data_IF_832397713173
#
_entry.id   IF_832397713173
#
_cell.length_a   1.000
_cell.length_b   1.000
_cell.length_c   1.000
_cell.angle_alpha   90.00
_cell.angle_beta   90.00
_cell.angle_gamma   90.00
#
_symmetry.space_group_name_H-M   'P 1'
#
loop_
_entity.id
_entity.type
_entity.pdbx_description
1 polymer ?
#
# COMPACT_ATOMS: atom_id res chain seq x y z
N UNK A 1 0.87 -12.10 -12.61
CA UNK A 1 0.80 -12.01 -11.14
C UNK A 1 0.97 -13.44 -9.90
N UNK A 2 1.57 -13.71 -8.70
CA UNK A 2 1.77 -14.51 -7.77
C UNK A 2 0.83 -14.20 -6.75
N UNK A 3 0.83 -15.04 -6.31
CA UNK A 3 -0.57 -14.79 -4.71
C UNK A 3 0.67 -15.44 -4.15
N UNK A 4 1.22 -15.09 -2.54
CA UNK A 4 1.90 -15.46 -1.51
C UNK A 4 0.96 -15.94 -0.22
N UNK A 5 0.31 -17.12 -0.26
CA UNK A 5 -0.47 -17.04 0.81
C UNK A 5 0.01 -18.84 1.99
N UNK A 6 -0.39 -19.13 2.98
CA UNK A 6 -0.74 -20.09 3.60
C UNK A 6 -1.80 -21.10 3.21
N UNK A 7 -3.26 -20.20 3.19
CA UNK A 7 -4.37 -20.66 2.70
C UNK A 7 -4.61 -21.66 1.87
N UNK A 8 -4.99 -22.85 1.48
CA UNK A 8 -5.11 -23.48 0.84
C UNK A 8 -6.73 -22.74 0.01
N UNK A 9 -7.61 -22.71 0.64
CA UNK A 9 -8.62 -22.05 0.30
C UNK A 9 -8.65 -20.82 -0.65
N UNK A 10 -7.18 -20.11 -0.19
CA UNK A 10 -7.11 -18.64 -0.52
C UNK A 10 -6.25 -19.38 -2.33
N UNK A 11 -5.56 -19.82 -1.92
CA UNK A 11 -4.39 -20.31 -3.32
C UNK A 11 -5.91 -20.98 -4.46
N UNK A 12 -6.88 -21.89 -3.95
CA UNK A 12 -7.92 -22.27 -4.86
C UNK A 12 -8.74 -21.21 -5.62
N UNK A 13 -8.76 -20.28 -5.05
CA UNK A 13 -9.56 -19.09 -5.79
C UNK A 13 -8.75 -17.90 -6.31
N UNK A 14 -7.33 -17.90 -5.85
CA UNK A 14 -6.59 -16.95 -6.65
C UNK A 14 -5.91 -17.61 -7.93
N UNK A 15 -5.98 -18.86 -8.08
CA UNK A 15 -5.77 -19.77 -8.96
C UNK A 15 -6.80 -19.89 -10.21
N UNK A 16 -8.44 -20.14 -9.84
CA UNK A 16 -9.30 -19.60 -10.54
C UNK A 16 -9.55 -18.03 -10.70
N UNK A 17 -9.16 -17.09 -10.68
CA UNK A 17 -8.57 -16.53 -11.28
C UNK A 17 -7.99 -15.60 -11.70
N UNK A 18 -6.90 -16.72 -12.11
CA UNK A 18 -5.55 -16.76 -13.14
C UNK A 18 -4.08 -16.20 -12.43
N UNK A 19 -4.14 -16.17 -11.08
CA UNK A 19 -2.79 -16.21 -10.57
C UNK A 19 -2.24 -17.24 -10.19
N UNK A 20 -1.09 -16.81 -9.66
CA UNK A 20 -0.07 -18.01 -9.96
C UNK A 20 0.47 -18.54 -8.01
N UNK A 21 0.18 -19.54 -7.94
CA UNK A 21 0.47 -19.71 -6.63
C UNK A 21 1.39 -21.09 -6.23
N UNK A 22 2.64 -20.57 -6.01
CA UNK A 22 3.67 -21.55 -6.31
C UNK A 22 4.78 -21.82 -5.39
N UNK A 23 4.45 -21.63 -4.48
CA UNK A 23 4.39 -22.12 -2.85
C UNK A 23 3.56 -21.66 -1.64
N UNK A 24 3.45 -22.71 -0.98
CA UNK A 24 2.70 -22.12 0.58
C UNK A 24 3.77 -21.17 1.25
N UNK A 25 2.97 -19.99 1.53
CA UNK A 25 3.70 -18.80 2.73
C UNK A 25 3.73 -19.77 4.17
N UNK A 26 5.41 -19.64 4.68
CA UNK A 26 5.56 -19.78 5.90
C UNK A 26 5.20 -19.38 7.21
N UNK A 27 4.66 -20.28 8.32
CA UNK A 27 3.71 -19.56 9.16
C UNK A 27 4.66 -18.70 9.55
N UNK A 28 5.90 -18.46 10.02
CA UNK A 28 6.34 -17.32 10.78
C UNK A 28 6.35 -16.05 9.69
N UNK A 29 6.27 -16.32 9.17
CA UNK A 29 5.45 -14.82 7.68
C UNK A 29 4.38 -15.08 7.80
N UNK A 30 3.67 -15.90 8.79
CA UNK A 30 1.97 -15.82 7.85
C UNK A 30 1.18 -15.04 9.03
N UNK A 31 1.80 -14.35 10.18
CA UNK A 31 0.80 -13.76 11.70
C UNK A 31 0.88 -12.65 11.63
N UNK A 32 0.07 -11.75 12.15
CA UNK A 32 -0.09 -10.34 12.17
C UNK A 32 0.89 -9.44 12.69
N UNK A 33 1.99 -10.32 12.52
CA UNK A 33 3.46 -9.42 12.81
C UNK A 33 4.44 -9.60 12.19
N UNK A 34 4.36 -9.86 10.85
CA UNK A 34 4.84 -10.27 9.81
C UNK A 34 4.91 -9.16 8.90
N UNK A 35 5.97 -8.49 8.89
CA UNK A 35 6.35 -7.48 7.77
C UNK A 35 6.30 -7.96 6.31
N UNK A 36 5.33 -6.95 5.63
CA UNK A 36 5.38 -6.70 4.03
C UNK A 36 6.80 -6.92 3.76
N UNK A 37 7.67 -6.66 3.83
CA UNK A 37 9.06 -6.97 3.22
C UNK A 37 9.15 -8.36 3.52
N UNK A 38 9.15 -8.66 4.48
CA UNK A 38 9.90 -10.07 4.74
C UNK A 38 9.02 -11.50 3.85
N UNK A 39 7.61 -10.97 3.42
CA UNK A 39 6.85 -11.73 2.30
C UNK A 39 7.37 -11.66 0.96
N UNK A 40 7.78 -10.29 0.72
CA UNK A 40 8.10 -10.22 0.00
C UNK A 40 9.97 -10.96 -0.54
N UNK A 41 10.69 -10.67 0.30
CA UNK A 41 11.97 -11.10 0.10
C UNK A 41 11.60 -12.73 0.06
N UNK A 42 11.31 -13.24 1.10
CA UNK A 42 10.53 -14.60 1.17
C UNK A 42 10.36 -15.03 -0.10
N UNK A 43 9.10 -14.56 -1.35
CA UNK A 43 8.79 -14.26 -2.45
C UNK A 43 10.03 -14.66 -3.71
N UNK A 44 11.04 -13.55 -3.60
CA UNK A 44 12.12 -13.62 -4.28
C UNK A 44 13.16 -14.72 -3.72
N UNK A 45 13.37 -14.91 -2.82
CA UNK A 45 14.29 -15.97 -2.51
C UNK A 45 13.81 -17.06 -3.15
N UNK A 46 12.36 -17.57 -3.43
CA UNK A 46 11.75 -19.13 -3.95
C UNK A 46 12.42 -18.50 -5.34
N UNK A 47 12.20 -17.28 -6.13
CA UNK A 47 11.96 -17.14 -7.14
C UNK A 47 13.90 -17.29 -7.66
N UNK A 48 15.07 -16.47 -6.98
CA UNK A 48 16.06 -16.87 -6.92
C UNK A 48 16.56 -18.15 -6.72
N UNK A 49 16.13 -19.03 -5.97
CA UNK A 49 16.46 -20.79 -6.11
C UNK A 49 16.01 -21.23 -7.76
N UNK A 50 15.29 -20.35 -8.27
CA UNK A 50 14.76 -20.70 -9.84
C UNK A 50 15.72 -20.12 -10.80
N UNK A 51 16.45 -19.89 -10.06
CA UNK A 51 17.70 -18.82 -11.55
C UNK A 51 16.25 -17.43 -12.24
N UNK A 52 15.41 -17.00 -11.64
CA UNK A 52 14.53 -16.10 -12.54
C UNK A 52 15.01 -14.87 -11.64
N UNK A 53 15.32 -14.23 -12.34
CA UNK A 53 15.63 -12.46 -12.07
C UNK A 53 14.27 -11.59 -12.13
N UNK A 54 14.57 -10.44 -11.38
CA UNK A 54 13.79 -9.34 -11.25
C UNK A 54 14.40 -8.06 -11.74
N UNK A 55 14.20 -6.86 -11.74
CA UNK A 55 14.33 -5.59 -11.38
C UNK A 55 13.64 -4.98 -10.37
N UNK A 56 12.52 -5.42 -10.73
CA UNK A 56 11.24 -4.37 -9.69
C UNK A 56 10.25 -5.40 -9.39
N UNK A 57 9.49 -5.18 -8.08
CA UNK A 57 8.27 -6.22 -7.59
C UNK A 57 7.37 -4.75 -7.04
N UNK A 58 6.40 -5.35 -7.54
CA UNK A 58 5.23 -4.99 -6.69
C UNK A 58 4.56 -5.25 -6.21
N UNK A 59 4.22 -5.21 -4.91
CA UNK A 59 3.11 -5.77 -3.43
C UNK A 59 2.17 -4.90 -3.93
N UNK A 60 0.84 -5.87 -4.45
CA UNK A 60 -0.01 -4.93 -4.27
C UNK A 60 -1.01 -5.92 -3.20
N UNK A 61 -1.44 -5.15 -2.51
CA UNK A 61 -2.46 -5.70 -1.02
C UNK A 61 -3.58 -6.44 -1.51
N UNK A 62 -4.24 -7.29 -0.94
CA UNK A 62 -5.94 -8.15 -1.33
C UNK A 62 -6.68 -7.11 -0.93
N UNK A 63 -6.83 -5.90 -0.07
CA UNK A 63 -7.83 -4.95 -0.35
C UNK A 63 -7.87 -3.98 -1.64
N UNK A 64 -6.71 -3.77 -2.36
CA UNK A 64 -6.80 -3.18 -3.40
C UNK A 64 -7.56 -2.92 -4.89
N UNK A 65 -8.59 -3.24 -3.80
CA UNK A 65 -10.28 -3.91 -5.40
C UNK A 65 -10.13 -2.81 -6.60
N UNK A 66 -9.89 -1.14 -5.95
CA UNK A 66 -10.30 -0.12 -6.31
C UNK A 66 -9.31 0.36 -7.59
N UNK A 67 -7.93 -0.30 -7.85
CA UNK A 67 -6.90 0.24 -7.98
C UNK A 67 -7.11 -0.21 -9.89
N UNK A 68 -6.54 0.74 -10.81
CA UNK A 68 -6.56 0.48 -11.73
C UNK A 68 -5.10 0.01 -12.54
N UNK A 69 -4.84 -0.92 -13.82
CA UNK A 69 -4.18 -0.93 -14.38
C UNK A 69 -3.24 0.25 -14.60
N UNK A 70 -3.69 1.13 -15.30
CA UNK A 70 -3.30 2.58 -15.80
C UNK A 70 -2.69 3.17 -14.47
N UNK A 71 -2.75 2.84 -13.16
CA UNK A 71 -2.54 3.67 -12.01
C UNK A 71 -0.52 2.63 -11.89
N UNK A 72 -0.80 1.44 -12.09
CA UNK A 72 0.28 0.17 -11.60
C UNK A 72 1.37 0.89 -12.77
N UNK A 73 0.73 1.48 -14.14
CA UNK A 73 1.49 1.66 -15.20
C UNK A 73 2.06 2.84 -14.90
N UNK A 74 1.16 3.76 -14.23
CA UNK A 74 1.97 5.15 -14.20
C UNK A 74 2.82 5.17 -13.31
N UNK A 75 2.67 4.43 -11.65
CA UNK A 75 3.60 4.40 -10.82
C UNK A 75 4.67 3.63 -11.01
N UNK A 76 4.88 2.49 -12.16
CA UNK A 76 5.66 1.92 -12.73
C UNK A 76 6.75 2.79 -13.16
N UNK A 77 6.74 3.95 -14.10
CA UNK A 77 7.73 4.90 -14.77
C UNK A 77 8.33 5.88 -13.66
N UNK A 78 7.40 5.81 -12.58
CA UNK A 78 8.23 6.23 -11.31
C UNK A 78 9.32 5.81 -10.77
N UNK A 79 9.25 4.72 -10.45
CA UNK A 79 10.40 3.68 -10.05
C UNK A 79 11.77 3.03 -11.15
N UNK A 80 11.02 3.53 -12.35
CA UNK A 80 12.19 3.36 -13.33
C UNK A 80 13.27 4.31 -13.56
N UNK A 81 12.69 5.48 -12.71
CA UNK A 81 13.72 6.40 -13.09
C UNK A 81 14.92 6.72 -12.07
N UNK A 82 15.44 5.42 -11.86
CA UNK A 82 16.50 5.23 -10.89
C UNK A 82 16.85 6.16 -9.36
N UNK A 83 15.85 7.09 -9.33
CA UNK A 83 15.52 8.53 -8.23
C UNK A 83 15.66 7.32 -6.67
N UNK A 84 14.24 6.10 -7.21
CA UNK A 84 13.47 5.94 -5.66
C UNK A 84 13.92 4.75 -5.80
N UNK A 85 14.36 4.33 -4.50
CA UNK A 85 13.71 2.73 -3.88
C UNK A 85 13.05 2.24 -3.75
N UNK A 86 11.79 3.25 -3.75
CA UNK A 86 10.06 2.57 -3.90
C UNK A 86 9.48 4.02 -3.99
N UNK A 87 8.35 3.29 -4.54
CA UNK A 87 7.27 4.19 -4.56
C UNK A 87 5.68 3.46 -4.31
N UNK A 88 5.34 4.37 -3.04
CA UNK A 88 3.90 3.81 -2.36
C UNK A 88 2.94 4.18 -2.92
N UNK A 89 1.79 3.37 -2.76
CA UNK A 89 0.42 4.51 -3.17
C UNK A 89 -0.16 5.26 -2.13
N UNK A 90 -0.45 6.52 -2.05
CA UNK A 90 -0.76 6.88 -1.17
C UNK A 90 -2.27 8.29 -1.63
N UNK A 91 -2.58 8.87 -0.31
CA UNK A 91 -3.99 9.84 -0.66
C UNK A 91 -3.36 11.08 -0.08
N UNK A 92 -3.70 12.28 -0.59
CA UNK A 92 -3.91 13.41 0.01
C UNK A 92 -5.07 13.30 1.23
N UNK A 93 -4.72 13.60 2.52
CA UNK A 93 -5.43 14.47 3.48
C UNK A 93 -6.52 15.29 2.94
N UNK A 94 -7.98 14.56 3.21
CA UNK A 94 -9.36 15.81 2.82
C UNK A 94 -9.24 16.79 3.25
N UNK A 95 -8.95 17.06 5.17
CA UNK A 95 -9.16 17.61 6.01
C UNK A 95 -7.46 18.73 6.07
N UNK A 96 -6.93 20.01 6.81
CA UNK A 96 -5.78 19.75 7.10
C UNK A 96 -5.93 19.31 8.25
N UNK A 97 -4.61 18.65 8.22
CA UNK A 97 -3.79 18.04 9.42
C UNK A 97 -3.80 19.01 10.22
N UNK A 98 -3.43 20.44 10.48
CA UNK A 98 -2.65 21.24 11.14
C UNK A 98 -4.11 21.40 12.25
N UNK A 99 -5.33 21.34 11.65
CA UNK A 99 -6.72 21.61 12.34
C UNK A 99 -7.18 20.33 13.01
N UNK A 100 -6.51 19.22 13.33
CA UNK A 100 -6.68 18.07 14.00
C UNK A 100 -6.40 18.11 15.63
N UNK A 101 -7.27 17.51 16.12
CA UNK A 101 -7.65 17.33 18.08
C UNK A 101 -8.07 15.94 18.22
N UNK A 102 -7.20 15.86 19.58
CA UNK A 102 -7.66 14.41 20.67
C UNK A 102 -8.66 15.06 21.74
N UNK A 103 -9.30 14.02 21.68
CA UNK A 103 -10.24 14.23 23.02
C UNK A 103 -9.75 13.13 23.83
N UNK A 104 -9.46 13.81 25.07
CA UNK A 104 -8.79 13.35 26.44
C UNK A 104 -9.74 13.75 27.44
N UNK A 105 -10.56 12.75 27.89
CA UNK A 105 -11.64 12.95 29.07
C UNK A 105 -12.44 13.74 28.66
N UNK A 106 -13.05 13.62 27.58
CA UNK A 106 -14.38 14.76 26.83
C UNK A 106 -13.54 15.79 26.50
N UNK A 107 -12.47 16.02 26.31
CA UNK A 107 -12.34 17.55 26.20
C UNK A 107 -10.96 17.55 25.01
N UNK A 108 -11.76 18.54 24.24
CA UNK A 108 -10.69 18.57 22.58
C UNK A 108 -9.08 19.21 23.32
N UNK A 109 -8.17 18.63 23.00
CA UNK A 109 -7.04 18.88 22.87
C UNK A 109 -6.81 19.34 21.41
N UNK A 110 -6.11 20.23 21.12
CA UNK A 110 -5.62 20.57 19.48
C UNK A 110 -4.39 19.83 19.50
N UNK A 111 -3.74 19.80 18.29
CA UNK A 111 -2.73 19.13 18.31
C UNK A 111 -1.44 20.23 17.40
N UNK A 112 -2.34 21.04 17.14
CA UNK A 112 -1.75 22.35 16.99
C UNK A 112 -2.07 23.89 16.76
N UNK A 113 -1.76 23.85 18.19
CA UNK A 113 -3.07 25.62 18.87
C UNK A 113 -2.78 27.15 17.70
N UNK A 114 -1.87 26.76 17.54
CA UNK A 114 -0.90 28.21 16.47
C UNK A 114 -1.68 28.14 14.78
N UNK A 115 -1.81 27.03 14.31
CA UNK A 115 -1.90 26.57 13.27
C UNK A 115 -4.06 26.54 13.09
N UNK A 116 -4.41 25.70 14.20
CA UNK A 116 -5.97 25.68 14.19
C UNK A 116 -6.73 26.67 13.34
N UNK A 117 -6.22 27.92 13.86
CA UNK A 117 -7.40 29.38 13.32
C UNK A 117 -6.79 30.53 12.16
N UNK A 118 -5.76 29.44 12.03
CA UNK A 118 -5.06 29.82 10.15
C UNK A 118 -5.92 29.35 9.35
N UNK A 119 -5.88 30.33 8.20
CA UNK A 119 -6.84 30.28 6.71
C UNK A 119 -6.03 28.96 6.00
N UNK A 120 -6.92 28.00 5.56
CA UNK A 120 -6.43 26.77 5.04
C UNK A 120 -5.45 26.82 3.81
N UNK A 121 -5.57 27.99 2.85
CA UNK A 121 -4.16 28.30 1.82
C UNK A 121 -3.06 28.45 2.63
N UNK A 122 -2.82 28.84 3.54
CA UNK A 122 -1.75 28.87 4.39
C UNK A 122 -0.73 27.53 4.07
N UNK A 123 -1.64 26.31 4.02
CA UNK A 123 -0.79 24.77 4.63
C UNK A 123 -0.70 23.99 3.26
N UNK A 124 0.79 23.16 3.90
CA UNK A 124 1.34 22.29 2.88
C UNK A 124 0.32 21.19 2.90
N UNK A 125 0.18 20.45 1.51
CA UNK A 125 -0.13 18.92 1.51
C UNK A 125 0.35 18.08 2.19
N UNK A 126 -0.65 17.21 2.98
CA UNK A 126 -0.18 16.13 3.46
C UNK A 126 -1.01 14.77 3.29
N UNK A 127 -0.24 13.45 3.33
CA UNK A 127 -0.58 12.61 2.46
C UNK A 127 -0.30 11.68 3.46
N UNK A 128 -1.48 10.74 3.15
CA UNK A 128 -1.02 9.12 4.01
C UNK A 128 -0.84 8.18 3.23
N UNK A 129 -0.48 6.94 3.63
CA UNK A 129 -0.18 5.37 2.92
C UNK A 129 -1.83 5.12 2.53
N UNK A 130 -1.65 4.48 1.70
CA UNK A 130 -3.16 4.05 0.82
C UNK A 130 -3.24 2.64 0.67
N UNK A 131 -2.51 2.03 1.36
CA UNK A 131 -2.56 0.77 1.72
C UNK A 131 -2.99 0.09 0.42
N UNK A 132 -2.44 0.52 -0.68
CA UNK A 132 -2.89 -0.43 -1.75
C UNK A 132 -1.57 -1.12 -2.75
N UNK A 133 -0.62 -0.20 -3.09
CA UNK A 133 0.49 -1.47 -3.66
C UNK A 133 1.87 0.04 -3.23
N UNK A 134 2.95 -1.11 -3.24
CA UNK A 134 4.07 -0.29 -3.17
C UNK A 134 5.21 -1.21 -4.02
N UNK A 135 5.80 -0.53 -5.06
CA UNK A 135 6.83 -0.44 -6.03
C UNK A 135 8.03 -0.85 -5.17
N UNK A 136 8.93 -1.59 -5.07
CA UNK A 136 10.42 -1.36 -4.94
C UNK A 136 11.80 -2.05 -5.95
N UNK A 137 12.62 -1.72 -6.14
CA UNK A 137 13.63 -2.28 -6.92
C UNK A 137 14.07 -2.98 -6.03
N UNK A 138 14.36 -4.81 -6.33
CA UNK A 138 14.69 -6.10 -6.21
C UNK A 138 16.05 -5.70 -4.68
N UNK A 139 16.78 -4.91 -5.06
CA UNK A 139 17.89 -4.42 -4.43
C UNK A 139 17.23 -3.85 -3.39
N UNK A 140 16.16 -3.06 -3.45
CA UNK A 140 15.46 -2.18 -1.95
C UNK A 140 14.84 -3.29 -1.45
N UNK A 141 13.97 -4.12 -1.39
CA UNK A 141 13.33 -4.90 -0.65
C UNK A 141 14.11 -5.80 0.07
N UNK A 142 15.49 -5.95 -0.63
CA UNK A 142 16.38 -6.58 0.66
C UNK A 142 17.60 -5.69 1.49
N UNK A 143 17.38 -4.72 1.37
CA UNK A 143 17.99 -3.47 2.28
C UNK A 143 17.25 -3.59 3.17
N UNK A 144 17.79 -3.06 4.21
CA UNK A 144 17.29 -2.37 5.79
C UNK A 144 16.31 -1.28 5.18
N UNK A 145 16.47 -0.42 4.43
CA UNK A 145 15.41 0.98 3.85
C UNK A 145 14.10 0.22 4.14
N UNK A 146 13.01 1.01 4.74
CA UNK A 146 11.99 1.25 4.80
C UNK A 146 11.05 1.58 3.67
N UNK A 147 10.38 1.46 3.51
CA UNK A 147 9.01 1.79 2.14
C UNK A 147 9.32 3.40 2.50
N UNK A 148 8.98 3.76 3.81
CA UNK A 148 8.67 5.04 3.68
C UNK A 148 10.35 5.97 4.15
N UNK A 149 11.35 5.89 3.73
CA UNK A 149 12.44 6.01 3.73
C UNK A 149 12.49 7.49 2.35
N UNK A 150 13.82 8.74 3.12
CA UNK A 150 14.17 9.53 2.00
C UNK A 150 14.19 9.45 0.52
N UNK A 151 14.07 8.10 0.08
CA UNK A 151 14.57 7.34 -0.73
C UNK A 151 13.03 7.08 -1.69
N UNK A 152 12.26 6.89 -1.52
CA UNK A 152 10.82 6.65 -1.36
C UNK A 152 10.10 8.09 -2.46
N UNK A 153 9.28 8.01 -2.91
CA UNK A 153 8.01 8.62 -3.65
C UNK A 153 6.66 8.24 -3.54
N UNK A 154 6.02 8.88 -3.74
CA UNK A 154 4.44 8.43 -3.64
C UNK A 154 4.08 8.68 -5.02
N UNK A 155 2.73 7.30 -5.29
CA UNK A 155 1.79 7.82 -6.35
C UNK A 155 0.58 8.03 -6.15
N UNK A 156 0.04 9.76 -5.95
CA UNK A 156 -1.12 9.63 -5.43
C UNK A 156 -2.49 9.22 -6.25
N UNK A 157 -3.37 8.66 -5.26
CA UNK A 157 -4.48 7.47 -5.89
C UNK A 157 -5.81 8.70 -5.93
N UNK A 158 -6.36 9.22 -6.44
CA UNK A 158 -7.64 9.92 -6.59
C UNK A 158 -8.29 9.43 -5.16
N UNK A 159 -9.29 10.32 -4.48
CA UNK A 159 -10.11 9.53 -3.36
C UNK A 159 -10.90 8.87 -3.33
N UNK A 160 -11.68 8.50 -4.53
CA UNK A 160 -12.11 7.68 -4.62
C UNK A 160 -11.98 5.95 -5.09
N UNK A 161 -10.53 6.38 -5.48
CA UNK A 161 -9.80 4.62 -5.84
C UNK A 161 -9.13 3.82 -4.77
N UNK A 162 -8.92 4.41 -3.52
CA UNK A 162 -8.33 3.85 -2.66
C UNK A 162 -9.28 3.59 -1.23
N UNK A 163 -9.42 2.52 -0.50
CA UNK A 163 -9.95 2.66 0.87
C UNK A 163 -9.14 1.36 1.11
N UNK A 164 -9.41 1.91 2.77
CA UNK A 164 -8.56 0.58 3.51
C UNK A 164 -9.35 -0.35 3.67
N UNK A 165 -9.94 -1.49 3.72
CA UNK A 165 -10.46 -2.21 4.24
C UNK A 165 -10.07 -3.04 5.06
N UNK A 166 -10.32 -2.56 6.51
CA UNK A 166 -10.45 -3.04 8.37
C UNK A 166 -11.78 -3.82 8.65
N UNK A 167 -13.33 -3.21 8.35
CA UNK A 167 -14.33 -3.38 8.29
C UNK A 167 -15.27 -3.60 7.49
N UNK A 168 -16.63 -4.30 8.03
CA UNK A 168 -17.53 -5.01 7.61
C UNK A 168 -18.11 -3.79 6.83
N UNK A 169 -17.85 -2.25 7.35
CA UNK A 169 -18.75 -0.60 7.05
C UNK A 169 -17.67 -0.49 5.46
N UNK A 170 -16.12 -0.45 5.99
CA UNK A 170 -15.30 -0.41 5.02
C UNK A 170 -15.81 -1.10 3.66
N UNK A 171 -15.57 -2.56 3.81
CA UNK A 171 -15.77 -3.58 2.57
C UNK A 171 -17.48 -2.79 2.05
N UNK A 172 -19.01 -2.68 2.82
CA UNK A 172 -19.65 -2.05 1.63
C UNK A 172 -19.61 -0.92 1.08
N UNK A 173 -18.85 0.27 1.80
CA UNK A 173 -18.18 1.62 1.04
C UNK A 173 -17.36 0.95 -0.25
N UNK A 174 -16.83 -0.02 0.05
CA UNK A 174 -15.39 -0.38 -1.21
C UNK A 174 -16.33 -1.19 -2.49
N UNK A 175 -17.79 -1.61 -1.84
CA UNK A 175 -18.53 -1.87 -3.03
C UNK A 175 -19.21 -0.69 -3.74
N UNK A 176 -19.86 -0.30 -2.73
CA UNK A 176 -20.44 0.99 -3.48
C UNK A 176 -19.60 1.78 -4.75
N UNK A 177 -18.50 1.99 -4.23
CA UNK A 177 -17.23 3.01 -4.98
C UNK A 177 -16.81 2.28 -5.98
N UNK A 178 -16.76 0.68 -5.99
CA UNK A 178 -16.81 0.27 -7.45
C UNK A 178 -17.55 0.45 -7.82
N UNK A 179 -19.12 0.53 -7.58
CA UNK A 179 -20.33 0.41 -8.68
C UNK A 179 -20.74 1.62 -9.46
N UNK A 180 -19.81 2.79 -8.78
CA UNK A 180 -19.49 4.06 -9.26
C UNK A 180 -18.33 4.33 -10.48
N UNK A 181 -17.27 3.08 -10.27
CA UNK A 181 -16.54 3.58 -10.83
C UNK A 181 -16.66 2.81 -12.51
N UNK A 182 -17.36 1.66 -12.81
CA UNK A 182 -17.66 0.85 -13.68
C UNK A 182 -19.03 1.10 -14.43
#
# INVERSE_FOLDING_TARGET
>A
MIVSTDSLKIKRISEKYGAKVFFKRPPEISNDKAKTQEVIVHSLNWFKKKKTKFDYVCCIYPTSALIKSTDLKKSFKLIQNAKWSFVMSAQKYSTQIERSFRLLNKRIVLTNEDKFTKNSQAFQDFYHDAGQFYWGTVKSWYSKNTISSNKSTIYELKKYQAIDINTLDDWKFAEKLYKLNN
#
